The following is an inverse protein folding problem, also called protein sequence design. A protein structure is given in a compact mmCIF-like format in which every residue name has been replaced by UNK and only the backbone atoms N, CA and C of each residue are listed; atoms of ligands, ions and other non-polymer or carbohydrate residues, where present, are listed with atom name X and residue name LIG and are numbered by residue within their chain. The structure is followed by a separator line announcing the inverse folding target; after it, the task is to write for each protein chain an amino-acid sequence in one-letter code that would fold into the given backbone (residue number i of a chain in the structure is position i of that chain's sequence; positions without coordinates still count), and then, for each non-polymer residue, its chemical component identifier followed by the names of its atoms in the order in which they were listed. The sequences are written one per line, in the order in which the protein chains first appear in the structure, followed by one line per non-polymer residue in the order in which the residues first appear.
data_IF_408873948460
#
_entry.id   IF_408873948460
#
_cell.length_a   1.000
_cell.length_b   1.000
_cell.length_c   1.000
_cell.angle_alpha   90.00
_cell.angle_beta   90.00
_cell.angle_gamma   90.00
#
_symmetry.space_group_name_H-M   'P 1'
#
loop_
_entity.id
_entity.type
_entity.pdbx_description
1 polymer ?
#
# COMPACT_ATOMS: atom_id res chain seq x y z
N UNK A 1 12.55 13.81 10.08
CA UNK A 1 11.29 13.17 9.90
C UNK A 1 10.58 14.48 9.04
N UNK A 2 10.27 14.43 7.74
CA UNK A 2 9.46 15.03 7.42
C UNK A 2 7.94 14.50 7.42
N UNK A 3 7.45 15.71 8.26
CA UNK A 3 5.74 15.30 8.57
C UNK A 3 5.23 15.63 7.08
N UNK A 4 5.12 14.63 6.23
CA UNK A 4 4.11 14.90 4.66
C UNK A 4 2.66 15.03 5.08
N UNK A 5 1.90 15.73 5.14
CA UNK A 5 0.25 15.64 5.32
C UNK A 5 0.00 14.17 4.45
N UNK A 6 -0.57 13.47 5.21
CA UNK A 6 -1.96 12.37 4.38
C UNK A 6 -3.18 13.14 3.60
N UNK A 7 -3.11 12.85 2.60
CA UNK A 7 -4.45 13.27 2.36
C UNK A 7 -5.36 12.82 3.18
N UNK A 8 -6.01 13.53 3.90
CA UNK A 8 -7.27 13.97 5.01
C UNK A 8 -8.37 13.23 4.06
N UNK A 9 -8.69 12.15 3.33
CA UNK A 9 -9.68 11.51 2.84
C UNK A 9 -10.13 10.30 4.07
N UNK A 10 -11.72 10.08 3.88
CA UNK A 10 -12.33 9.29 4.41
C UNK A 10 -12.04 7.96 5.13
N UNK A 11 -10.85 7.00 4.65
CA UNK A 11 -9.92 6.06 4.89
C UNK A 11 -9.80 6.05 6.03
N UNK A 12 -9.87 7.13 6.97
CA UNK A 12 -9.53 6.65 8.75
C UNK A 12 -10.87 6.45 9.30
N UNK A 13 -11.88 6.23 8.53
CA UNK A 13 -12.84 5.37 9.38
C UNK A 13 -12.60 4.11 10.07
N UNK A 14 -11.85 3.18 9.36
CA UNK A 14 -10.88 2.62 10.05
C UNK A 14 -10.41 2.48 11.52
N UNK A 15 -10.00 3.44 11.73
CA UNK A 15 -9.23 3.91 13.10
C UNK A 15 -10.36 3.65 14.29
N UNK A 16 -12.16 3.98 14.00
CA UNK A 16 -13.02 3.95 15.10
C UNK A 16 -13.77 2.53 14.75
N UNK A 17 -13.39 1.86 13.58
CA UNK A 17 -14.04 0.75 13.33
C UNK A 17 -13.59 0.05 14.47
N UNK A 18 -15.50 -0.79 15.40
CA UNK A 18 -14.53 -1.39 15.85
C UNK A 18 -14.62 -3.29 15.22
N UNK A 19 -15.38 -3.17 14.29
CA UNK A 19 -15.25 -4.47 13.49
C UNK A 19 -14.11 -4.72 12.81
N UNK A 20 -12.82 -3.78 13.05
CA UNK A 20 -11.52 -4.41 12.60
C UNK A 20 -10.52 -4.53 13.92
N UNK A 21 -9.87 -5.84 13.54
CA UNK A 21 -8.85 -6.25 14.79
C UNK A 21 -7.79 -5.07 14.42
N UNK A 22 -7.43 -4.73 16.09
CA UNK A 22 -6.30 -3.74 16.01
C UNK A 22 -4.98 -4.29 15.36
N UNK A 23 -4.86 -5.15 14.93
CA UNK A 23 -3.52 -5.96 13.72
C UNK A 23 -4.46 -5.56 12.75
N UNK A 24 -4.95 -5.57 12.19
CA UNK A 24 -5.41 -5.64 10.94
C UNK A 24 -5.49 -3.88 10.46
N UNK A 25 -6.08 -2.86 11.53
CA UNK A 25 -5.81 -1.61 11.11
C UNK A 25 -3.80 -1.35 11.39
N UNK A 26 -3.48 -1.80 11.89
CA UNK A 26 -1.77 -1.15 11.83
C UNK A 26 -1.55 -1.93 10.65
N UNK A 27 -1.53 -2.97 9.80
CA UNK A 27 -1.25 -3.27 8.36
C UNK A 27 -1.38 -2.39 7.47
N UNK A 28 -3.27 -2.45 8.09
CA UNK A 28 -3.81 -1.36 6.93
C UNK A 28 -2.94 0.20 6.62
N UNK A 29 -2.51 0.36 7.76
CA UNK A 29 -1.54 1.57 7.80
C UNK A 29 -0.50 1.82 7.31
N UNK A 30 -0.01 0.86 7.80
CA UNK A 30 1.20 0.56 7.23
C UNK A 30 1.32 0.22 5.39
N UNK A 31 0.44 -0.11 4.92
CA UNK A 31 0.25 -0.17 3.78
C UNK A 31 0.16 0.97 3.11
N UNK A 32 -0.69 1.78 3.63
CA UNK A 32 -0.95 3.45 3.34
C UNK A 32 0.19 4.67 3.55
N UNK A 33 0.96 3.89 4.24
CA UNK A 33 2.58 4.58 4.84
C UNK A 33 3.76 4.22 3.13
N UNK A 34 3.59 3.21 2.87
CA UNK A 34 4.52 2.60 2.65
C UNK A 34 4.21 2.78 0.74
N UNK A 35 2.48 2.73 0.22
CA UNK A 35 2.41 2.48 -1.18
C UNK A 35 1.52 3.38 -1.61
N UNK A 36 2.11 4.39 -2.37
CA UNK A 36 1.63 5.99 -2.54
C UNK A 36 2.41 6.32 -3.31
N UNK A 37 1.73 7.98 -3.53
CA UNK A 37 3.04 8.68 -4.53
C UNK A 37 3.07 9.94 -3.26
N UNK A 38 3.46 10.81 -3.77
CA UNK A 38 4.22 12.13 -3.28
C UNK A 38 3.37 12.71 -4.66
N UNK A 39 2.29 13.75 -4.22
CA UNK A 39 1.65 14.57 -5.24
C UNK A 39 1.49 16.20 -4.52
N UNK A 40 2.01 17.43 -5.78
CA UNK A 40 1.73 18.17 -5.52
C UNK A 40 0.41 19.43 -5.25
N UNK A 41 -0.34 19.44 -5.03
CA UNK A 41 -1.99 20.32 -5.03
C UNK A 41 -1.00 21.67 -5.31
N UNK A 42 -0.81 22.35 -7.02
CA UNK A 42 -1.15 23.37 -7.20
C UNK A 42 -2.42 23.94 -7.27
N UNK A 43 -2.59 24.73 -6.12
CA UNK A 43 -3.83 25.30 -6.56
C UNK A 43 -3.52 27.27 -7.41
N UNK A 44 -4.13 26.91 -8.77
CA UNK A 44 -3.65 28.01 -9.57
C UNK A 44 -4.20 29.03 -9.02
N UNK A 45 -5.36 29.35 -8.40
CA UNK A 45 -6.15 30.07 -8.34
C UNK A 45 -6.03 31.43 -6.98
N UNK A 46 -5.03 31.03 -5.51
CA UNK A 46 -4.60 31.61 -4.22
C UNK A 46 -3.17 31.60 -4.48
N UNK A 47 -2.62 32.32 -3.81
CA UNK A 47 -1.29 32.57 -4.40
C UNK A 47 -0.30 31.61 -2.89
N UNK A 48 0.43 30.84 -3.42
CA UNK A 48 1.29 29.80 -3.39
C UNK A 48 1.41 29.46 -1.91
N UNK A 49 1.26 27.97 -1.91
CA UNK A 49 1.81 27.34 -1.17
C UNK A 49 1.35 25.53 -1.87
N UNK A 50 2.49 25.41 -2.52
CA UNK A 50 2.93 23.97 -3.00
C UNK A 50 2.64 22.51 -1.33
N UNK A 51 1.58 22.16 -1.46
CA UNK A 51 1.61 21.50 -0.52
C UNK A 51 1.99 19.96 -1.24
N UNK A 52 2.63 19.41 -0.79
CA UNK A 52 3.24 18.24 -1.01
C UNK A 52 2.72 17.35 0.29
N UNK A 53 1.93 16.30 -0.46
CA UNK A 53 1.16 15.47 0.54
C UNK A 53 1.20 13.88 -0.22
N UNK A 54 0.96 13.11 1.22
CA UNK A 54 1.04 11.66 0.45
C UNK A 54 -0.14 11.12 -0.23
N UNK A 55 -0.25 10.67 -0.76
CA UNK A 55 -1.50 10.21 -1.57
C UNK A 55 -1.57 8.70 -2.00
N UNK A 56 -2.40 7.30 -1.02
CA UNK A 56 -2.61 6.24 -0.88
C UNK A 56 -2.89 6.13 -2.42
N UNK A 57 -2.01 4.61 -2.79
CA UNK A 57 -2.57 4.24 -4.33
C UNK A 57 -4.04 3.80 -4.29
N UNK A 58 -4.03 4.44 -5.21
CA UNK A 58 -5.94 4.02 -5.86
C UNK A 58 -6.13 2.51 -5.43
N UNK A 59 -5.38 1.84 -6.45
CA UNK A 59 -5.47 0.00 -6.60
C UNK A 59 -4.89 -0.24 -5.05
N UNK A 60 -4.39 0.15 -4.09
CA UNK A 60 -4.84 -0.35 -2.77
C UNK A 60 -5.72 0.23 -1.60
N UNK A 61 -6.23 1.09 -2.14
CA UNK A 61 -7.77 1.63 -1.83
C UNK A 61 -8.74 0.95 -2.19
N UNK A 62 -8.63 1.01 -3.28
CA UNK A 62 -9.51 -0.49 -4.13
C UNK A 62 -9.38 -1.76 -3.30
N UNK A 63 -8.48 -2.39 -2.75
CA UNK A 63 -8.13 -3.87 -2.20
C UNK A 63 -8.16 -3.21 -0.98
N UNK A 64 -8.17 -2.50 -0.16
CA UNK A 64 -8.50 -2.80 1.37
C UNK A 64 -9.93 -2.50 1.74
N UNK A 65 -10.53 -2.11 0.63
CA UNK A 65 -12.28 -2.13 0.28
C UNK A 65 -12.38 -3.77 0.92
N UNK A 66 -12.14 -4.63 0.29
CA UNK A 66 -12.59 -6.24 0.32
C UNK A 66 -11.97 -6.84 1.23
N UNK A 67 -11.32 -6.30 2.45
CA UNK A 67 -10.88 -6.53 3.51
C UNK A 67 -9.48 -7.79 3.68
N UNK A 68 -8.78 -7.36 2.94
CA UNK A 68 -7.79 -8.99 2.83
C UNK A 68 -7.25 -9.25 4.04
N UNK A 69 -6.97 -10.44 3.77
CA UNK A 69 -6.43 -11.18 5.39
C UNK A 69 -4.82 -9.97 5.69
N UNK A 70 -4.70 -10.30 7.06
CA UNK A 70 -3.31 -9.64 7.47
C UNK A 70 -2.33 -10.65 6.29
N UNK A 71 -1.97 -11.72 6.40
CA UNK A 71 -1.17 -12.25 5.64
C UNK A 71 -0.78 -11.68 4.86
N UNK A 72 -2.15 -11.82 3.76
CA UNK A 72 -1.96 -11.16 2.57
C UNK A 72 -1.53 -9.71 2.63
N UNK A 73 -1.50 -8.81 3.41
CA UNK A 73 -1.02 -7.34 3.77
C UNK A 73 0.30 -7.51 3.99
N UNK A 74 0.82 -8.70 4.91
CA UNK A 74 2.23 -9.13 4.89
C UNK A 74 3.13 -9.15 3.93
N UNK A 75 2.02 -10.29 2.77
CA UNK A 75 3.02 -10.24 1.66
C UNK A 75 3.17 -8.76 1.09
N UNK A 76 2.33 -8.33 0.22
CA UNK A 76 2.18 -6.83 0.04
C UNK A 76 3.78 -5.95 0.79
N UNK A 77 3.57 -6.01 2.11
CA UNK A 77 4.44 -4.96 2.49
C UNK A 77 6.14 -5.82 2.47
N UNK A 78 5.84 -6.88 2.58
CA UNK A 78 7.22 -7.34 2.37
C UNK A 78 7.58 -8.72 1.37
N UNK A 79 7.52 -8.33 -0.26
CA UNK A 79 7.70 -9.07 -1.04
C UNK A 79 9.09 -9.52 -0.66
N UNK A 80 9.46 -11.39 -1.04
CA UNK A 80 10.75 -11.62 -0.72
C UNK A 80 11.46 -11.14 0.07
N UNK A 81 10.96 -10.63 1.46
CA UNK A 81 12.32 -10.38 2.52
C UNK A 81 12.99 -11.09 2.63
N UNK A 82 12.65 -12.61 2.44
CA UNK A 82 13.74 -13.85 2.94
C UNK A 82 14.43 -13.60 1.66
N UNK A 83 14.46 -13.38 0.61
CA UNK A 83 15.59 -13.69 -0.69
C UNK A 83 16.62 -13.05 -0.60
N UNK A 84 16.69 -12.00 0.42
CA UNK A 84 17.26 -10.86 0.66
C UNK A 84 18.51 -11.28 2.02
N UNK A 85 19.25 -12.15 2.22
CA UNK A 85 19.98 -12.60 2.73
C UNK A 85 21.33 -10.96 1.90
N UNK A 86 21.69 -10.28 3.42
CA UNK A 86 23.09 -9.76 2.65
C UNK A 86 23.99 -10.01 2.49
N UNK A 87 24.28 -10.70 1.43
CA UNK A 87 25.53 -11.98 0.64
C UNK A 87 25.91 -10.32 0.65
N UNK A 88 27.76 -10.23 0.86
CA UNK A 88 28.37 -9.25 0.93
C UNK A 88 28.52 -8.52 -0.72
N UNK A 89 27.76 -7.30 -0.56
CA UNK A 89 27.84 -6.72 -1.95
C UNK A 89 29.05 -5.84 -1.77
N UNK A 90 30.18 -6.42 -2.15
CA UNK A 90 31.57 -5.10 -2.18
C UNK A 90 30.97 -4.61 -3.77
N UNK A 91 31.11 -3.49 -3.67
CA UNK A 91 31.36 -2.73 -5.21
C UNK A 91 29.31 -1.99 -5.87
N UNK A 92 28.38 -2.12 -4.94
CA UNK A 92 27.68 -1.15 -5.65
C UNK A 92 27.30 -0.13 -4.72
N UNK A 93 26.76 1.43 -5.30
CA UNK A 93 26.46 2.09 -4.10
C UNK A 93 24.78 1.54 -3.64
N UNK A 94 25.14 1.50 -2.36
CA UNK A 94 24.10 1.19 -1.59
C UNK A 94 23.63 2.59 -0.69
N UNK A 95 22.07 2.31 -0.61
CA UNK A 95 21.71 3.63 0.21
C UNK A 95 22.28 3.81 1.61
N UNK A 96 21.56 4.58 2.52
CA UNK A 96 21.94 4.56 3.66
C UNK A 96 21.62 3.66 4.73
N UNK A 97 20.61 2.38 4.18
CA UNK A 97 19.50 1.26 4.71
C UNK A 97 20.37 0.43 4.04
N UNK A 98 21.88 0.38 3.22
CA UNK A 98 21.99 -1.03 2.69
C UNK A 98 21.42 -1.64 1.33
N UNK A 99 20.50 -0.48 0.69
CA UNK A 99 19.86 -1.26 -0.40
C UNK A 99 20.19 -0.70 -1.79
N UNK A 100 20.50 -1.30 -2.90
CA UNK A 100 20.60 -0.50 -4.01
C UNK A 100 19.34 0.12 -4.92
N UNK A 101 19.48 0.96 -5.44
CA UNK A 101 18.42 1.59 -6.16
C UNK A 101 17.56 0.93 -7.28
N UNK A 102 18.24 -0.58 -8.00
CA UNK A 102 17.52 -1.23 -8.71
C UNK A 102 16.81 -2.12 -7.75
N UNK A 103 17.33 -2.14 -6.48
CA UNK A 103 16.42 -3.29 -5.46
C UNK A 103 15.29 -2.78 -5.11
N UNK A 104 15.67 -1.43 -5.03
CA UNK A 104 14.01 -0.29 -4.31
C UNK A 104 13.71 -0.60 -5.56
N UNK A 105 13.59 -0.06 -6.92
CA UNK A 105 12.89 -0.48 -8.03
C UNK A 105 12.23 -1.94 -8.24
N UNK A 106 12.54 -2.99 -8.00
CA UNK A 106 11.90 -4.39 -8.06
C UNK A 106 10.69 -4.62 -6.97
N UNK A 107 11.23 -4.11 -5.97
CA UNK A 107 10.33 -3.92 -4.72
C UNK A 107 9.52 -3.06 -5.05
N UNK A 108 8.95 -2.25 -5.62
CA UNK A 108 7.75 -1.46 -5.54
C UNK A 108 7.09 -1.76 -6.75
N UNK A 109 8.11 -2.20 -8.02
CA UNK A 109 7.36 -2.87 -9.07
C UNK A 109 6.27 -4.53 -8.34
N UNK A 110 7.26 -4.81 -8.05
CA UNK A 110 6.43 -6.48 -7.08
C UNK A 110 5.27 -6.36 -6.03
N UNK A 111 5.47 -5.12 -5.58
CA UNK A 111 3.58 -4.87 -4.70
C UNK A 111 3.26 -3.99 -5.71
N UNK A 112 3.59 -3.40 -6.53
CA UNK A 112 2.32 -3.29 -7.68
C UNK A 112 1.65 -4.44 -8.33
N UNK A 113 2.29 -5.13 -8.65
CA UNK A 113 2.24 -7.05 -9.31
C UNK A 113 1.29 -7.35 -7.69
N UNK A 114 1.91 -7.86 -6.88
CA UNK A 114 0.82 -8.12 -5.84
C UNK A 114 -0.64 -7.79 -5.62
N UNK A 115 -0.61 -6.46 -5.37
CA UNK A 115 -1.66 -5.60 -5.31
C UNK A 115 -2.88 -5.80 -6.61
N UNK A 116 -2.38 -5.66 -7.39
CA UNK A 116 -3.40 -6.48 -9.37
C UNK A 116 -3.73 -7.49 -8.39
N UNK A 117 -3.00 -8.64 -8.20
CA UNK A 117 -2.97 -10.18 -8.09
C UNK A 117 -4.01 -10.52 -6.92
N UNK A 118 -3.79 -9.74 -6.03
CA UNK A 118 -5.02 -9.34 -4.59
C UNK A 118 -6.88 -8.71 -4.98
N UNK A 119 -6.13 -7.99 -5.52
CA UNK A 119 -7.51 -7.43 -6.40
C UNK A 119 -8.16 -7.99 -7.42
N UNK A 120 -7.69 -9.07 -7.65
CA UNK A 120 -8.42 -10.10 -8.96
C UNK A 120 -8.74 -11.43 -7.82
N UNK A 121 -8.11 -11.62 -6.97
CA UNK A 121 -8.65 -12.64 -5.95
C UNK A 121 -9.68 -12.40 -5.35
N UNK A 122 -9.54 -11.36 -4.75
CA UNK A 122 -10.93 -10.86 -3.67
C UNK A 122 -12.44 -10.38 -4.63
N UNK A 123 -12.07 -9.86 -5.71
CA UNK A 123 -12.83 -9.44 -7.15
C UNK A 123 -13.74 -10.59 -7.19
N UNK A 124 -13.04 -11.85 -7.92
CA UNK A 124 -13.39 -12.93 -8.60
C UNK A 124 -14.24 -13.55 -7.13
N UNK A 125 -13.61 -13.89 -6.44
CA UNK A 125 -14.74 -14.28 -4.67
C UNK A 125 -15.85 -13.66 -4.39
N UNK A 126 -16.09 -12.39 -4.38
CA UNK A 126 -17.28 -11.33 -4.43
C UNK A 126 -18.44 -11.77 -5.34
N UNK A 127 -17.67 -11.87 -6.84
CA UNK A 127 -18.65 -12.74 -7.93
C UNK A 127 -19.19 -13.82 -7.57
N UNK A 128 -18.33 -14.75 -7.08
CA UNK A 128 -18.69 -16.18 -7.07
C UNK A 128 -19.65 -16.30 -5.30
N UNK A 129 -19.58 -15.10 -4.99
CA UNK A 129 -21.16 -15.30 -3.71
C UNK A 129 -22.03 -15.13 -4.33
N UNK A 130 -21.88 -13.34 -5.03
CA UNK A 130 -22.85 -13.37 -5.67
C UNK A 130 -23.96 -14.17 -6.22
N UNK A 131 -23.39 -14.81 -7.16
CA UNK A 131 -23.66 -16.09 -8.02
C UNK A 131 -24.70 -16.89 -7.52
N UNK A 132 -24.35 -17.43 -6.16
CA UNK A 132 -24.77 -18.54 -5.28
C UNK A 132 -26.25 -18.06 -4.84
N UNK A 133 -26.22 -16.37 -4.52
CA UNK A 133 -27.39 -15.90 -3.93
C UNK A 133 -28.49 -15.71 -4.61
N UNK A 134 -28.10 -15.53 -6.35
CA UNK A 134 -29.27 -15.75 -7.03
C UNK A 134 -29.93 -16.50 -7.53
N UNK A 135 -29.59 -17.83 -7.20
CA UNK A 135 -30.23 -19.17 -7.03
C UNK A 135 -31.45 -19.84 -6.60
N UNK A 136 -31.76 -18.80 -5.06
CA UNK A 136 -32.58 -19.57 -4.28
C UNK A 136 -33.66 -18.85 -4.29
#
# INVERSE_FOLDING_TARGET
MIDYLHEKNEDLNDANDASIPKEEKQYRELLRLTIGELKTSSSKDQGVTDNMYWSTDDNLRKLLRYRPSVEDMKLILRPMSYLSEPKGLSNYEVDEDGITLERRKYFVTLQQQLIKYFLDKYSSMNSRTKSKNQTN
#
